data_IF_904245898343
#
_entry.id   IF_904245898343
#
_cell.length_a   1.000
_cell.length_b   1.000
_cell.length_c   1.000
_cell.angle_alpha   90.00
_cell.angle_beta   90.00
_cell.angle_gamma   90.00
#
_symmetry.space_group_name_H-M   'P 1'
#
loop_
_entity.id
_entity.type
_entity.pdbx_description
1 polymer ?
#
# COMPACT_ATOMS: atom_id res chain seq x y z
N UNK A 1 34.44 -4.61 -37.72
CA UNK A 1 33.21 -5.56 -37.14
C UNK A 1 33.68 -5.58 -35.88
N UNK A 2 35.12 -5.70 -35.05
CA UNK A 2 35.46 -5.60 -33.29
C UNK A 2 34.81 -4.75 -32.70
N UNK A 3 34.30 -3.53 -33.08
CA UNK A 3 33.64 -2.18 -32.57
C UNK A 3 31.95 -2.54 -31.92
N UNK A 4 31.56 -3.33 -33.28
CA UNK A 4 30.02 -3.49 -32.70
C UNK A 4 29.54 -3.97 -31.92
N UNK A 5 30.80 -5.45 -31.91
CA UNK A 5 30.19 -6.44 -30.38
C UNK A 5 30.61 -6.04 -28.67
N UNK A 6 31.23 -4.89 -28.69
CA UNK A 6 31.45 -4.84 -27.22
C UNK A 6 30.35 -3.08 -27.49
N UNK A 7 29.52 -2.59 -28.10
CA UNK A 7 28.32 -2.25 -27.72
C UNK A 7 26.87 -3.29 -27.28
N UNK A 8 26.69 -4.24 -28.10
CA UNK A 8 25.68 -4.92 -27.46
C UNK A 8 26.08 -6.08 -26.58
N UNK A 9 27.43 -6.19 -25.81
CA UNK A 9 27.81 -6.58 -24.61
C UNK A 9 27.76 -5.84 -23.37
N UNK A 10 27.72 -4.18 -23.72
CA UNK A 10 27.33 -2.96 -22.84
C UNK A 10 25.82 -2.84 -22.74
N UNK A 11 24.95 -3.06 -23.52
CA UNK A 11 23.61 -2.87 -23.68
C UNK A 11 22.76 -3.74 -23.33
N UNK A 12 23.47 -4.72 -23.55
CA UNK A 12 23.31 -5.74 -22.43
C UNK A 12 23.16 -5.42 -20.69
N UNK A 13 24.38 -5.28 -20.43
CA UNK A 13 25.19 -5.43 -18.99
C UNK A 13 23.96 -3.98 -18.61
N UNK A 14 23.50 -3.14 -19.40
CA UNK A 14 23.02 -1.39 -18.75
C UNK A 14 21.08 -2.10 -18.57
N UNK A 15 20.38 -2.95 -19.88
CA UNK A 15 19.51 -3.93 -19.51
C UNK A 15 19.40 -4.37 -18.15
N UNK A 16 20.74 -4.67 -17.87
CA UNK A 16 20.35 -5.82 -16.94
C UNK A 16 20.67 -5.32 -15.39
N UNK A 17 21.01 -4.04 -15.47
CA UNK A 17 21.41 -3.41 -14.34
C UNK A 17 20.23 -2.25 -14.48
N UNK A 18 19.53 -2.45 -15.15
CA UNK A 18 18.31 -1.13 -15.00
C UNK A 18 16.91 -2.15 -14.72
N UNK A 19 16.96 -3.68 -14.68
CA UNK A 19 16.10 -4.58 -14.11
C UNK A 19 16.21 -4.66 -12.78
N UNK A 20 17.46 -5.33 -12.24
CA UNK A 20 18.54 -5.44 -11.08
C UNK A 20 17.46 -4.00 -10.33
N UNK A 21 18.00 -3.10 -11.01
CA UNK A 21 17.63 -1.45 -10.12
C UNK A 21 16.11 -1.58 -9.66
N UNK A 22 15.07 -1.72 -11.08
CA UNK A 22 13.89 -1.78 -11.21
C UNK A 22 13.47 -2.72 -9.85
N UNK A 23 14.03 -4.05 -9.78
CA UNK A 23 13.90 -5.38 -8.83
C UNK A 23 13.60 -4.54 -7.61
N UNK A 24 15.09 -4.69 -6.79
CA UNK A 24 15.63 -3.75 -5.84
C UNK A 24 14.53 -2.74 -4.99
N UNK A 25 14.16 -1.47 -6.11
CA UNK A 25 13.34 -0.88 -5.56
C UNK A 25 11.55 -1.24 -5.44
N UNK A 26 11.62 -2.27 -6.41
CA UNK A 26 10.19 -2.84 -5.96
C UNK A 26 10.35 -3.17 -5.04
N UNK A 27 11.24 -4.52 -4.41
CA UNK A 27 11.20 -4.92 -3.09
C UNK A 27 11.69 -4.21 -1.94
N UNK A 28 12.37 -3.35 -1.87
CA UNK A 28 12.43 -1.99 -0.89
C UNK A 28 11.01 -1.58 -0.58
N UNK A 29 10.48 -1.07 -1.87
CA UNK A 29 8.55 -0.50 -1.38
C UNK A 29 7.66 -1.62 -0.89
N UNK A 30 7.74 -2.70 -0.92
CA UNK A 30 7.17 -3.95 -0.61
C UNK A 30 7.37 -4.64 1.02
N UNK A 31 8.74 -4.29 0.94
CA UNK A 31 9.01 -4.09 2.73
C UNK A 31 8.79 -3.55 3.38
N UNK A 32 8.83 -1.72 2.85
CA UNK A 32 8.19 -0.95 3.48
C UNK A 32 6.96 -1.53 3.93
N UNK A 33 5.84 -1.55 2.72
CA UNK A 33 4.42 -1.69 2.74
C UNK A 33 4.38 -3.18 3.90
N UNK A 34 5.04 -3.97 3.68
CA UNK A 34 4.64 -5.72 4.47
C UNK A 34 5.27 -5.23 6.41
N UNK A 35 5.96 -4.41 5.79
CA UNK A 35 6.47 -3.63 7.81
C UNK A 35 4.98 -3.41 8.08
N UNK A 36 4.64 -2.02 7.43
CA UNK A 36 3.78 -1.69 7.95
C UNK A 36 2.22 -2.39 8.16
N UNK A 37 1.64 -3.18 7.31
CA UNK A 37 0.90 -4.08 7.65
C UNK A 37 1.15 -4.87 9.17
N UNK A 38 2.74 -5.71 8.92
CA UNK A 38 2.68 -6.22 10.39
C UNK A 38 2.58 -5.51 11.56
N UNK A 39 3.17 -4.38 11.31
CA UNK A 39 3.06 -3.41 13.02
C UNK A 39 1.28 -3.36 13.18
N UNK A 40 0.63 -2.69 12.19
CA UNK A 40 -0.74 -2.79 12.31
C UNK A 40 -1.54 -3.87 12.81
N UNK A 41 -1.00 -4.98 12.55
CA UNK A 41 -1.97 -6.10 12.77
C UNK A 41 -1.23 -6.64 14.41
N UNK A 42 0.01 -6.27 14.63
CA UNK A 42 0.75 -6.23 15.82
C UNK A 42 0.05 -5.48 17.10
N UNK A 43 -0.42 -3.72 16.39
CA UNK A 43 -1.24 -2.88 17.11
C UNK A 43 -2.49 -3.54 17.67
N UNK A 44 -3.53 -4.22 16.79
CA UNK A 44 -4.78 -4.57 16.98
C UNK A 44 -4.97 -5.80 17.71
N UNK A 45 -3.80 -6.91 17.55
CA UNK A 45 -3.10 -7.93 18.58
C UNK A 45 -3.40 -7.22 20.21
N UNK A 46 -2.10 -6.24 20.32
CA UNK A 46 -1.71 -5.78 21.38
C UNK A 46 -3.63 -5.02 22.03
N UNK A 47 -4.26 -4.71 21.43
CA UNK A 47 -5.27 -3.48 21.75
C UNK A 47 -6.26 -4.68 22.35
N UNK A 48 -6.45 -6.23 21.90
CA UNK A 48 -7.13 -7.13 21.96
C UNK A 48 -6.94 -7.95 22.92
N UNK A 49 -5.28 -8.26 23.78
CA UNK A 49 -5.08 -8.57 24.58
C UNK A 49 -5.15 -7.54 25.84
N UNK A 50 -5.22 -6.41 25.75
CA UNK A 50 -5.20 -5.56 26.76
C UNK A 50 -6.54 -5.49 27.01
N UNK A 51 -7.74 -5.32 26.28
CA UNK A 51 -9.01 -5.35 26.57
C UNK A 51 -9.38 -6.98 27.20
N UNK A 52 -8.88 -7.98 26.96
CA UNK A 52 -9.34 -9.20 27.38
C UNK A 52 -8.15 -9.07 28.83
N UNK A 53 -7.50 -9.08 29.04
CA UNK A 53 -6.95 -8.44 30.01
C UNK A 53 -8.01 -7.79 31.32
N UNK A 54 -7.71 -6.74 30.46
CA UNK A 54 -8.72 -5.56 31.15
C UNK A 54 -9.90 -6.17 32.04
N UNK A 55 -10.52 -6.98 30.88
CA UNK A 55 -11.97 -7.54 30.77
C UNK A 55 -11.84 -8.51 32.51
N UNK A 56 -10.57 -9.67 32.29
CA UNK A 56 -10.57 -10.45 33.01
C UNK A 56 -10.06 -9.75 34.67
N UNK A 57 -9.41 -8.54 34.79
CA UNK A 57 -9.28 -8.38 35.73
C UNK A 57 -10.96 -7.53 36.38
N UNK A 58 -11.39 -6.89 35.85
CA UNK A 58 -12.90 -6.80 36.30
C UNK A 58 -13.69 -7.68 36.68
N UNK A 59 -13.62 -9.09 35.97
CA UNK A 59 -14.61 -10.08 36.07
C UNK A 59 -13.28 -10.55 37.44
N UNK A 60 -12.45 -10.87 37.53
CA UNK A 60 -11.71 -11.51 39.07
C UNK A 60 -11.94 -10.09 40.46
N UNK A 61 -12.19 -8.77 39.82
CA UNK A 61 -12.48 -7.80 40.69
C UNK A 61 -13.84 -8.32 42.04
N UNK A 62 -14.75 -8.18 40.64
CA UNK A 62 -15.99 -8.68 41.04
C UNK A 62 -16.28 -9.54 42.03
N UNK A 63 -15.12 -10.76 42.04
CA UNK A 63 -14.73 -11.86 42.89
C UNK A 63 -14.36 -11.42 44.49
N UNK A 64 -13.48 -10.59 44.30
CA UNK A 64 -12.31 -10.25 45.55
C UNK A 64 -12.93 -8.84 45.72
N UNK A 65 -13.54 -8.65 46.74
CA UNK A 65 -14.17 -7.23 47.18
C UNK A 65 -13.60 -6.91 48.19
N UNK A 66 -12.36 -6.17 46.97
CA UNK A 66 -11.03 -4.75 47.95
C UNK A 66 -11.55 -3.77 46.82
N UNK A 67 -11.56 -2.77 47.28
CA UNK A 67 -11.53 -1.21 47.39
C UNK A 67 -10.84 -1.04 46.37
N UNK A 68 -11.50 -0.56 44.75
CA UNK A 68 -10.99 -0.43 43.87
C UNK A 68 -10.17 1.15 43.66
N UNK A 69 -9.04 1.02 43.65
CA UNK A 69 -7.91 2.08 42.69
C UNK A 69 -8.26 1.88 41.14
N UNK A 70 -8.66 2.90 40.58
CA UNK A 70 -9.05 2.83 38.94
C UNK A 70 -7.84 3.56 38.59
N UNK A 71 -6.48 2.86 38.10
CA UNK A 71 -5.38 2.77 38.17
C UNK A 71 -5.75 4.15 37.40
N UNK A 72 -4.32 5.31 37.71
CA UNK A 72 -4.79 6.39 36.37
C UNK A 72 -4.10 5.45 35.06
N UNK A 73 -4.67 5.77 34.42
CA UNK A 73 -4.20 5.55 32.75
C UNK A 73 -3.38 6.31 32.27
N UNK A 74 -2.55 6.19 31.50
CA UNK A 74 -1.68 7.37 30.68
C UNK A 74 -2.97 7.67 29.42
N UNK A 75 -3.31 8.85 29.60
CA UNK A 75 -4.37 9.30 28.55
C UNK A 75 -4.00 9.37 26.68
N UNK A 76 -2.77 8.75 26.78
CA UNK A 76 -2.27 8.30 25.39
C UNK A 76 -2.64 7.15 25.00
N UNK A 77 -2.22 6.02 26.42
CA UNK A 77 -2.99 4.72 25.99
C UNK A 77 -4.68 4.68 25.80
N UNK A 78 -5.15 5.34 26.54
CA UNK A 78 -6.18 5.01 26.65
C UNK A 78 -6.97 6.04 25.10
N UNK A 79 -6.66 6.89 24.37
CA UNK A 79 -6.76 7.34 22.90
C UNK A 79 -6.64 6.43 22.18
N UNK A 80 -5.37 5.46 22.37
CA UNK A 80 -4.75 4.47 21.34
C UNK A 80 -6.03 3.39 21.53
N UNK A 81 -6.36 2.50 23.02
CA UNK A 81 -7.18 1.76 23.02
C UNK A 81 -9.03 2.53 22.42
N UNK A 82 -8.99 3.47 22.42
CA UNK A 82 -10.38 4.01 21.64
C UNK A 82 -10.51 4.28 20.38
N UNK A 83 -9.50 4.36 19.73
CA UNK A 83 -9.14 4.49 17.91
C UNK A 83 -9.83 3.19 17.86
N UNK A 84 -10.56 3.41 16.40
CA UNK A 84 -10.84 1.96 15.64
C UNK A 84 -10.05 1.56 14.94
N UNK A 85 -10.24 0.13 14.36
CA UNK A 85 -9.44 -0.49 13.76
C UNK A 85 -8.79 0.28 11.99
N UNK A 86 -9.74 0.77 11.50
CA UNK A 86 -9.99 1.33 10.23
C UNK A 86 -9.55 3.09 10.14
N UNK A 87 -8.73 3.64 11.81
CA UNK A 87 -8.77 4.56 11.35
C UNK A 87 -7.33 4.66 11.93
N UNK A 88 -6.28 3.28 11.90
CA UNK A 88 -5.18 2.75 12.32
C UNK A 88 -4.52 3.26 10.62
N UNK A 89 -3.25 4.38 11.06
CA UNK A 89 -2.37 4.60 9.34
C UNK A 89 -2.29 3.63 8.79
N UNK A 90 -2.58 3.33 7.04
CA UNK A 90 -2.66 2.62 6.30
C UNK A 90 -1.99 2.75 4.97
N UNK A 91 -0.94 2.26 4.32
CA UNK A 91 -0.66 2.50 2.85
C UNK A 91 -1.57 3.49 2.08
N UNK A 92 -2.91 2.82 2.09
CA UNK A 92 -4.10 3.20 1.39
C UNK A 92 -4.42 4.59 1.82
N UNK A 93 -4.15 5.13 2.94
CA UNK A 93 -4.11 6.66 3.53
C UNK A 93 -3.23 7.56 3.05
N UNK A 94 -1.66 6.92 2.26
CA UNK A 94 -0.59 7.80 1.88
C UNK A 94 -1.10 8.74 0.91
N UNK A 95 -1.33 9.85 0.75
CA UNK A 95 -2.18 11.17 -0.51
C UNK A 95 -1.27 10.57 -2.06
N UNK A 96 -1.99 10.12 -2.28
CA UNK A 96 -1.39 10.09 -3.57
C UNK A 96 -1.36 11.10 -4.38
N UNK A 97 0.36 11.51 -5.11
CA UNK A 97 0.12 12.83 -5.10
C UNK A 97 -0.80 13.13 -6.67
N UNK A 98 -1.16 14.20 -7.16
CA UNK A 98 -2.16 14.65 -7.58
C UNK A 98 -2.00 14.33 -8.80
N UNK A 99 -3.00 13.63 -9.67
CA UNK A 99 -2.68 13.54 -11.36
C UNK A 99 -2.49 15.35 -12.04
N UNK A 100 -1.28 15.30 -13.12
CA UNK A 100 -0.68 16.41 -13.22
C UNK A 100 -1.82 16.18 -14.03
N UNK A 101 -2.43 17.95 -14.30
CA UNK A 101 -3.28 18.43 -15.10
C UNK A 101 -2.28 19.59 -16.07
N UNK A 102 -1.84 19.18 -17.28
CA UNK A 102 -1.68 20.19 -18.01
C UNK A 102 -2.18 20.88 -18.44
N UNK A 103 -1.81 21.99 -18.50
CA UNK A 103 -3.01 22.74 -19.06
C UNK A 103 -2.61 22.72 -20.64
N UNK A 104 -3.92 22.67 -21.60
CA UNK A 104 -4.52 22.22 -22.77
C UNK A 104 -4.46 20.72 -23.26
N UNK A 105 -4.66 20.28 -22.12
CA UNK A 105 -4.91 18.51 -22.60
C UNK A 105 -6.60 18.56 -22.91
N UNK A 106 -7.50 19.42 -22.49
CA UNK A 106 -8.93 19.36 -22.67
C UNK A 106 -9.82 19.49 -24.17
N UNK A 107 -8.49 19.64 -25.01
CA UNK A 107 -9.53 20.35 -26.43
C UNK A 107 -9.70 18.79 -26.80
N UNK A 108 -10.11 17.75 -26.59
CA UNK A 108 -10.29 16.60 -27.24
C UNK A 108 -11.59 15.80 -26.88
N UNK A 109 -12.00 15.81 -25.84
CA UNK A 109 -13.50 15.34 -25.27
C UNK A 109 -14.81 16.23 -25.88
N UNK A 110 -14.94 15.31 -26.89
CA UNK A 110 -16.10 15.81 -27.58
C UNK A 110 -17.57 15.31 -26.69
N UNK A 111 -18.21 16.40 -25.80
CA UNK A 111 -19.21 16.44 -24.89
C UNK A 111 -20.16 15.43 -25.76
N UNK A 112 -20.80 14.14 -25.22
CA UNK A 112 -21.67 13.75 -25.18
C UNK A 112 -22.59 13.77 -23.39
N UNK A 113 -23.51 14.59 -23.48
CA UNK A 113 -24.11 15.47 -22.14
C UNK A 113 -24.77 14.68 -21.57
N UNK A 114 -24.64 15.07 -20.47
CA UNK A 114 -25.49 15.32 -19.53
C UNK A 114 -25.35 16.28 -18.19
N UNK A 115 -26.27 17.14 -18.08
CA UNK A 115 -26.15 18.38 -17.39
C UNK A 115 -26.41 18.40 -16.07
N UNK A 116 -25.70 18.40 -15.34
CA UNK A 116 -25.65 18.71 -13.81
C UNK A 116 -25.07 20.35 -13.47
N UNK A 117 -25.59 21.33 -13.29
CA UNK A 117 -24.44 22.74 -13.39
C UNK A 117 -24.88 23.30 -11.73
N UNK A 118 -24.64 22.17 -10.80
CA UNK A 118 -24.56 22.22 -9.51
C UNK A 118 -23.20 21.79 -9.22
N UNK A 119 -22.26 20.75 -10.28
CA UNK A 119 -20.96 20.06 -9.77
C UNK A 119 -19.92 21.19 -10.43
N UNK A 120 -20.17 21.70 -11.39
CA UNK A 120 -19.27 23.01 -12.02
C UNK A 120 -18.39 23.96 -11.12
N UNK A 121 -19.51 24.37 -10.31
CA UNK A 121 -19.02 25.27 -9.54
C UNK A 121 -18.30 25.37 -8.21
N UNK A 122 -19.03 24.15 -7.84
CA UNK A 122 -18.00 23.38 -6.50
C UNK A 122 -16.10 23.16 -7.03
N UNK A 123 -16.29 22.83 -8.92
CA UNK A 123 -15.08 21.91 -8.85
C UNK A 123 -14.18 23.55 -9.44
N UNK A 124 -14.85 24.71 -9.70
CA UNK A 124 -14.31 25.90 -10.04
C UNK A 124 -13.58 26.76 -8.35
N UNK A 125 -14.13 26.63 -7.76
CA UNK A 125 -13.49 26.94 -6.62
C UNK A 125 -12.10 26.25 -5.57
N UNK A 126 -12.61 24.75 -5.58
CA UNK A 126 -10.92 23.78 -5.65
C UNK A 126 -9.70 24.13 -6.73
N UNK A 127 -10.45 24.54 -8.11
CA UNK A 127 -9.23 24.65 -8.79
C UNK A 127 -8.51 26.01 -8.38
N UNK A 128 -9.62 27.18 -7.67
CA UNK A 128 -8.55 28.28 -7.85
C UNK A 128 -7.72 27.90 -5.82
N UNK A 129 -7.99 27.43 -5.31
CA UNK A 129 -7.27 27.36 -4.17
C UNK A 129 -5.86 26.09 -4.52
N UNK A 130 -5.95 25.20 -5.88
CA UNK A 130 -4.73 24.67 -5.97
C UNK A 130 -3.95 26.40 -7.05
N UNK A 131 -4.51 27.38 -7.48
CA UNK A 131 -3.73 27.89 -8.00
C UNK A 131 -3.49 29.52 -6.93
N UNK A 132 -3.86 29.06 -5.98
CA UNK A 132 -3.42 30.35 -5.07
C UNK A 132 -2.03 29.96 -4.02
N UNK A 133 -2.28 28.55 -4.41
CA UNK A 133 -0.93 28.29 -3.36
C UNK A 133 0.12 28.65 -4.52
N UNK A 134 1.35 29.27 -3.96
CA UNK A 134 2.54 30.00 -4.90
C UNK A 134 2.80 28.62 -5.86
N UNK A 135 2.57 29.10 -6.88
CA UNK A 135 3.20 28.39 -8.12
C UNK A 135 4.76 29.21 -8.13
N UNK A 136 5.31 29.41 -7.30
CA UNK A 136 6.40 30.12 -7.63
C UNK A 136 6.88 28.16 -6.93
N UNK A 137 7.31 27.99 -8.23
CA UNK A 137 7.62 27.65 -9.76
C UNK A 137 9.24 27.97 -9.11
N UNK A 138 9.68 26.64 -8.56
CA UNK A 138 11.35 27.10 -8.61
C UNK A 138 11.30 27.20 -9.96
N UNK A 139 12.52 27.69 -10.86
CA UNK A 139 12.16 28.23 -12.31
C UNK A 139 13.51 27.36 -13.03
N UNK A 140 13.95 26.37 -12.11
CA UNK A 140 15.33 25.76 -12.04
C UNK A 140 14.67 24.32 -11.92
N UNK A 141 13.61 23.83 -12.25
CA UNK A 141 13.45 22.30 -12.86
C UNK A 141 13.97 21.86 -13.97
N UNK A 142 14.24 22.66 -14.41
CA UNK A 142 14.89 22.08 -15.65
C UNK A 142 14.06 21.71 -16.52
N UNK A 143 12.54 22.24 -17.05
CA UNK A 143 11.32 21.77 -17.74
C UNK A 143 11.06 23.60 -18.44
N UNK A 144 11.02 22.97 -19.45
CA UNK A 144 10.47 24.24 -20.25
C UNK A 144 8.81 24.10 -20.65
N UNK A 145 8.35 24.88 -19.78
CA UNK A 145 6.70 25.11 -19.45
C UNK A 145 5.89 26.14 -21.09
N UNK A 146 6.52 27.06 -21.39
CA UNK A 146 6.39 27.65 -22.80
C UNK A 146 6.49 27.01 -23.69
N UNK A 147 7.40 26.18 -24.08
CA UNK A 147 7.64 25.05 -24.86
C UNK A 147 6.13 24.12 -24.69
N UNK A 148 5.86 23.64 -23.60
CA UNK A 148 4.94 22.35 -23.31
C UNK A 148 3.49 22.79 -24.02
N UNK A 149 3.19 24.57 -23.59
CA UNK A 149 2.34 24.60 -24.27
C UNK A 149 1.66 25.43 -25.16
N UNK A 150 2.55 25.23 -26.44
CA UNK A 150 2.83 25.67 -27.93
C UNK A 150 1.39 25.09 -28.59
N UNK A 151 0.67 25.42 -29.25
CA UNK A 151 0.40 24.59 -30.27
C UNK A 151 0.49 24.09 -31.39
N UNK A 152 0.24 22.57 -30.90
CA UNK A 152 1.18 21.35 -31.84
C UNK A 152 0.89 21.82 -33.40
N UNK A 153 -0.17 22.40 -33.70
CA UNK A 153 -0.47 22.60 -35.16
C UNK A 153 0.52 23.34 -36.06
N UNK A 154 1.03 24.20 -34.74
CA UNK A 154 1.81 25.37 -35.00
C UNK A 154 3.43 24.77 -35.27
N UNK A 155 3.41 23.65 -34.36
CA UNK A 155 4.86 22.89 -34.54
C UNK A 155 5.80 22.88 -35.37
N UNK A 156 6.70 23.05 -35.71
CA UNK A 156 7.50 22.25 -36.63
C UNK A 156 8.05 20.94 -36.02
N UNK A 157 8.98 19.82 -36.74
CA UNK A 157 8.83 18.31 -36.24
C UNK A 157 9.89 18.76 -35.65
N UNK A 158 10.81 19.80 -35.44
CA UNK A 158 11.85 19.54 -34.60
C UNK A 158 11.60 20.15 -33.28
N UNK A 159 10.66 21.30 -33.30
CA UNK A 159 10.19 21.45 -31.89
C UNK A 159 9.14 20.72 -31.30
N UNK A 160 8.69 19.67 -31.88
CA UNK A 160 7.12 18.59 -32.00
C UNK A 160 8.38 17.73 -30.89
N UNK A 161 9.32 17.20 -31.34
CA UNK A 161 10.55 16.72 -30.86
C UNK A 161 11.41 17.28 -29.60
N UNK A 162 11.42 18.39 -29.50
CA UNK A 162 11.90 18.99 -28.47
C UNK A 162 10.53 18.82 -26.89
N UNK A 163 9.29 18.90 -27.42
CA UNK A 163 8.12 19.23 -26.59
C UNK A 163 7.94 17.79 -25.82
N UNK A 164 8.34 16.34 -26.76
CA UNK A 164 8.36 14.91 -26.99
C UNK A 164 9.50 14.97 -25.59
N UNK A 165 10.70 15.26 -25.90
CA UNK A 165 11.84 15.33 -24.82
C UNK A 165 10.99 15.78 -23.17
N UNK A 166 10.50 16.81 -23.43
CA UNK A 166 10.21 17.73 -21.89
C UNK A 166 9.33 17.22 -21.14
N UNK A 167 8.21 16.93 -22.78
CA UNK A 167 7.19 16.03 -21.19
C UNK A 167 7.58 14.27 -20.94
N UNK A 168 9.14 14.00 -21.91
CA UNK A 168 9.18 12.92 -20.95
C UNK A 168 9.99 12.95 -19.93
N UNK A 169 11.01 14.18 -19.59
CA UNK A 169 11.69 14.96 -18.59
C UNK A 169 10.81 15.06 -17.33
N UNK A 170 9.76 15.76 -17.47
CA UNK A 170 8.63 16.30 -16.57
C UNK A 170 8.09 14.83 -16.14
N UNK A 171 7.88 14.18 -16.64
CA UNK A 171 7.41 12.56 -16.45
C UNK A 171 8.50 11.55 -15.63
N UNK A 172 9.57 11.55 -16.17
CA UNK A 172 10.42 10.87 -15.35
C UNK A 172 10.61 11.79 -13.70
N UNK A 173 10.24 12.85 -14.07
CA UNK A 173 10.94 13.67 -12.62
C UNK A 173 10.07 13.23 -11.74
N UNK A 174 8.10 13.32 -12.23
CA UNK A 174 7.46 13.47 -11.21
C UNK A 174 7.39 11.67 -10.97
N UNK A 175 7.29 10.97 -11.89
CA UNK A 175 7.33 9.27 -11.31
C UNK A 175 8.45 9.15 -10.11
N UNK A 176 9.79 9.92 -10.37
CA UNK A 176 10.64 10.14 -9.01
C UNK A 176 10.16 10.02 -7.75
N UNK A 177 9.74 11.67 -7.93
CA UNK A 177 9.01 11.87 -6.86
C UNK A 177 7.85 11.67 -6.33
N UNK A 178 7.13 10.90 -6.77
CA UNK A 178 5.96 10.40 -6.46
C UNK A 178 6.52 8.88 -5.53
N UNK A 179 7.50 8.48 -5.97
CA UNK A 179 7.90 7.06 -5.30
C UNK A 179 8.97 7.73 -4.01
N UNK A 180 9.82 8.82 -4.48
CA UNK A 180 10.87 8.99 -3.16
C UNK A 180 9.19 9.66 -1.95
N UNK A 181 8.19 10.51 -2.15
CA UNK A 181 7.28 11.02 -1.68
C UNK A 181 6.60 9.61 -0.81
N UNK A 182 6.00 8.68 -1.18
CA UNK A 182 5.27 7.42 -0.97
C UNK A 182 6.68 6.53 0.11
N UNK A 183 7.58 6.85 -0.27
CA UNK A 183 8.44 5.66 0.29
C UNK A 183 8.77 6.51 1.68
N UNK A 184 8.99 7.92 1.68
CA UNK A 184 9.44 8.98 2.36
C UNK A 184 7.86 8.98 4.14
N UNK A 185 6.90 8.86 3.56
CA UNK A 185 5.48 9.01 4.46
C UNK A 185 5.50 7.72 4.51
N UNK A 186 5.79 6.13 3.94
CA UNK A 186 5.71 5.28 4.40
C UNK A 186 6.53 5.02 5.65
N UNK A 187 8.07 5.44 5.51
CA UNK A 187 8.87 5.50 6.88
C UNK A 187 8.22 6.12 7.76
N UNK A 188 7.56 7.38 7.63
CA UNK A 188 6.96 8.22 8.82
C UNK A 188 6.32 7.22 9.49
N UNK A 189 5.30 6.76 8.45
CA UNK A 189 3.81 6.10 9.05
C UNK A 189 4.67 4.66 10.11
N UNK A 190 5.50 3.98 9.25
CA UNK A 190 6.10 3.15 10.20
C UNK A 190 6.59 3.60 11.78
N UNK A 191 7.37 4.23 11.63
CA UNK A 191 8.00 5.02 12.77
C UNK A 191 6.65 5.08 13.69
N UNK A 192 5.90 5.99 13.57
CA UNK A 192 4.28 5.99 14.07
C UNK A 192 4.06 5.25 14.49
N UNK A 193 3.46 4.02 14.07
CA UNK A 193 3.21 2.57 14.33
C UNK A 193 3.81 2.15 15.56
N UNK A 194 5.26 1.96 14.89
CA UNK A 194 6.32 1.48 16.16
C UNK A 194 6.35 2.32 17.23
N UNK A 195 6.26 3.21 17.35
CA UNK A 195 5.87 4.35 18.77
C UNK A 195 5.20 3.67 19.46
N UNK A 196 3.51 3.80 18.90
CA UNK A 196 2.23 3.35 19.33
C UNK A 196 2.16 1.72 20.01
N UNK A 197 2.90 1.24 19.65
CA UNK A 197 2.78 -0.44 19.91
C UNK A 197 3.93 -0.05 20.62
N UNK A 198 5.05 0.57 20.68
CA UNK A 198 5.55 0.47 22.41
C UNK A 198 5.04 0.69 24.04
N UNK A 199 4.25 1.78 23.53
CA UNK A 199 3.15 2.58 24.39
C UNK A 199 2.41 1.54 24.99
N UNK A 200 1.60 0.60 23.88
CA UNK A 200 0.56 -0.22 24.14
C UNK A 200 1.37 -1.75 25.24
N UNK A 201 2.28 -2.09 24.95
CA UNK A 201 3.61 -3.01 24.89
C UNK A 201 3.69 -2.72 26.65
N UNK A 202 4.29 -1.26 26.54
CA UNK A 202 4.84 -1.24 27.93
C UNK A 202 3.22 -1.05 29.23
N UNK A 203 2.09 -0.85 28.31
CA UNK A 203 1.27 -0.78 29.35
C UNK A 203 0.35 -2.21 29.89
N UNK A 204 0.40 -2.97 28.66
CA UNK A 204 0.61 -4.40 28.81
C UNK A 204 1.72 -5.41 29.53
N UNK A 205 2.84 -4.92 29.93
CA UNK A 205 3.52 -5.15 31.13
C UNK A 205 2.68 -4.71 32.31
N UNK A 206 2.77 -3.46 32.11
CA UNK A 206 2.13 -3.28 33.20
C UNK A 206 1.00 -3.78 34.06
N UNK A 207 0.09 -4.18 32.89
CA UNK A 207 -1.04 -4.94 33.70
C UNK A 207 -0.38 -6.37 34.14
N UNK A 208 0.35 -6.69 33.69
CA UNK A 208 0.95 -8.35 33.99
C UNK A 208 1.76 -8.16 35.22
N UNK A 209 2.46 -7.16 35.43
CA UNK A 209 3.42 -6.69 36.47
C UNK A 209 2.35 -6.52 38.46
N UNK A 210 1.00 -6.15 37.83
CA UNK A 210 0.31 -6.11 38.85
C UNK A 210 -0.69 -7.77 39.04
N UNK A 211 -0.76 -8.57 37.99
CA UNK A 211 -1.62 -9.32 38.31
C UNK A 211 -0.88 -10.73 39.06
N UNK A 212 0.60 -10.50 38.53
CA UNK A 212 1.63 -11.50 39.47
C UNK A 212 1.26 -11.32 40.72
N UNK A 213 0.85 -10.48 41.69
CA UNK A 213 1.53 -10.14 42.47
C UNK A 213 0.60 -11.25 44.03
N UNK A 214 -0.55 -11.43 43.24
CA UNK A 214 -1.86 -12.12 44.37
C UNK A 214 -1.47 -13.64 43.82
N UNK A 215 -0.83 -14.32 43.26
CA UNK A 215 -0.33 -15.65 43.26
C UNK A 215 0.24 -16.53 44.09
N UNK A 216 0.47 -15.90 45.18
CA UNK A 216 0.97 -16.18 46.42
C UNK A 216 -0.36 -16.80 47.37
N UNK A 217 -1.35 -17.62 46.89
CA UNK A 217 -2.50 -18.10 47.42
C UNK A 217 -2.00 -19.81 48.32
N UNK A 218 -2.37 -19.99 49.45
CA UNK A 218 -1.87 -20.94 49.77
C UNK A 218 -2.92 -22.59 49.05
N UNK A 219 -2.04 -23.37 49.15
CA UNK A 219 -2.59 -24.48 48.73
C UNK A 219 -3.57 -25.04 49.55
N UNK A 220 -5.30 -24.91 48.56
CA UNK A 220 -6.40 -25.46 49.19
C UNK A 220 -7.12 -26.74 48.36
N UNK A 221 -7.22 -27.99 49.27
CA UNK A 221 -7.11 -29.13 48.58
C UNK A 221 -7.64 -29.29 47.70
N UNK A 222 -7.38 -29.96 46.72
CA UNK A 222 -8.08 -30.54 45.15
C UNK A 222 -9.25 -31.24 45.49
N UNK A 223 -10.61 -31.09 45.71
CA UNK A 223 -11.58 -32.21 45.91
C UNK A 223 -11.75 -32.40 44.03
N UNK A 224 -11.24 -33.32 43.98
CA UNK A 224 -11.98 -33.93 42.03
C UNK A 224 -13.39 -34.94 42.26
N UNK A 225 -14.36 -34.00 41.49
CA UNK A 225 -15.61 -34.25 41.05
C UNK A 225 -15.79 -35.56 40.47
N UNK A 226 -15.05 -36.94 40.27
CA UNK A 226 -15.57 -37.84 39.72
C UNK A 226 -17.13 -37.77 39.31
N UNK A 227 -17.43 -37.30 37.80
CA UNK A 227 -18.92 -38.08 37.21
C UNK A 227 -18.41 -38.94 35.82
N UNK A 228 -19.09 -39.87 35.92
CA UNK A 228 -18.74 -41.20 35.02
C UNK A 228 -19.15 -40.70 33.74
N UNK A 229 -19.30 -42.32 32.99
CA UNK A 229 -19.33 -42.44 31.93
C UNK A 229 -20.42 -42.94 31.33
N UNK A 230 -21.47 -42.63 30.41
CA UNK A 230 -22.67 -43.06 30.13
C UNK A 230 -22.70 -43.56 28.70
N UNK A 231 -23.29 -43.93 27.99
CA UNK A 231 -23.48 -45.01 26.80
C UNK A 231 -24.13 -44.05 25.78
N UNK A 232 -23.69 -44.59 24.59
CA UNK A 232 -24.52 -44.16 23.21
C UNK A 232 -26.38 -44.61 23.26
N UNK A 233 -26.71 -44.11 21.86
CA UNK A 233 -26.96 -44.85 20.69
C UNK A 233 -27.09 -44.14 19.54
N UNK A 234 -27.01 -45.03 18.43
CA UNK A 234 -26.99 -44.84 16.83
C UNK A 234 -28.39 -44.10 16.35
N UNK A 235 -28.15 -42.80 15.61
CA UNK A 235 -28.94 -43.49 14.53
C UNK A 235 -28.44 -42.38 12.84
N UNK A 236 -28.75 -42.90 11.85
CA UNK A 236 -27.69 -41.96 10.65
C UNK A 236 -28.64 -41.46 9.72
N UNK A 237 -28.38 -40.53 9.26
CA UNK A 237 -28.94 -40.11 8.07
C UNK A 237 -28.28 -40.35 6.48
N UNK A 238 -28.92 -40.26 5.13
CA UNK A 238 -28.06 -40.70 4.09
C UNK A 238 -28.08 -39.36 3.37
N UNK A 239 -26.90 -39.48 2.35
CA UNK A 239 -26.31 -38.57 1.06
C UNK A 239 -25.29 -37.46 1.69
N UNK A 240 -24.37 -36.73 0.74
CA UNK A 240 -24.39 -36.74 -0.80
C UNK A 240 -22.93 -37.01 -0.79
N UNK A 241 -22.70 -36.78 -2.74
CA UNK A 241 -20.97 -37.18 -3.57
C UNK A 241 -20.30 -36.01 -3.30
N UNK A 242 -19.00 -36.36 -3.41
CA UNK A 242 -18.25 -35.19 -3.92
C UNK A 242 -17.18 -34.53 -3.01
N UNK A 243 -15.82 -34.82 -3.19
CA UNK A 243 -14.70 -34.29 -3.37
C UNK A 243 -13.35 -34.99 -3.60
N UNK A 244 -12.69 -34.44 -4.55
CA UNK A 244 -11.36 -35.21 -4.80
C UNK A 244 -10.74 -34.56 -3.72
N UNK A 245 -9.87 -35.80 -3.43
CA UNK A 245 -8.70 -36.59 -3.18
C UNK A 245 -7.46 -35.52 -4.07
N UNK A 246 -7.21 -34.57 -4.33
CA UNK A 246 -5.61 -33.93 -5.16
C UNK A 246 -4.56 -33.83 -4.16
N UNK A 247 -3.78 -35.28 -4.71
CA UNK A 247 -2.24 -35.26 -4.19
C UNK A 247 -1.37 -34.06 -5.17
N UNK A 248 -0.45 -33.67 -4.97
CA UNK A 248 0.49 -32.67 -4.75
C UNK A 248 0.91 -33.36 -6.47
N UNK A 249 1.02 -32.64 -7.64
CA UNK A 249 1.94 -33.03 -8.65
C UNK A 249 3.46 -33.39 -7.98
N UNK A 250 4.21 -33.94 -8.51
CA UNK A 250 5.65 -34.59 -9.06
C UNK A 250 6.22 -33.62 -9.76
N UNK A 251 7.35 -32.66 -9.58
CA UNK A 251 7.98 -31.45 -9.98
C UNK A 251 8.42 -32.04 -11.31
N UNK A 252 7.93 -31.47 -12.48
CA UNK A 252 8.36 -31.93 -13.83
C UNK A 252 9.41 -30.81 -14.07
N UNK A 253 11.04 -31.08 -14.39
CA UNK A 253 11.70 -30.24 -15.27
C UNK A 253 11.33 -28.97 -16.36
N UNK A 254 11.39 -28.00 -15.89
CA UNK A 254 11.26 -26.84 -17.58
C UNK A 254 11.90 -27.33 -18.20
N UNK A 255 11.48 -28.06 -19.92
CA UNK A 255 12.13 -27.70 -20.58
C UNK A 255 11.43 -27.09 -21.85
N UNK A 256 11.73 -26.03 -21.76
CA UNK A 256 11.63 -24.90 -22.72
C UNK A 256 11.79 -24.89 -23.80
N UNK A 257 11.12 -25.46 -24.89
CA UNK A 257 12.18 -25.81 -26.43
C UNK A 257 11.96 -24.03 -27.16
N UNK A 258 13.31 -23.47 -27.44
CA UNK A 258 13.44 -22.60 -27.96
C UNK A 258 12.33 -22.34 -29.09
N UNK A 259 11.27 -21.84 -29.49
CA UNK A 259 10.74 -20.92 -30.76
C UNK A 259 11.02 -19.76 -31.11
N UNK A 260 11.89 -19.97 -32.23
CA UNK A 260 11.97 -18.56 -32.84
C UNK A 260 11.10 -17.93 -34.08
N UNK A 261 10.06 -16.95 -32.61
CA UNK A 261 9.26 -16.20 -33.57
C UNK A 261 9.91 -15.14 -34.41
N UNK A 262 9.67 -16.01 -35.76
CA UNK A 262 9.70 -14.92 -36.53
C UNK A 262 8.82 -13.49 -36.52
N UNK A 263 9.28 -12.15 -36.06
CA UNK A 263 8.29 -11.42 -36.30
C UNK A 263 8.60 -10.98 -38.14
N UNK A 264 7.05 -11.08 -38.57
CA UNK A 264 6.81 -10.88 -40.08
C UNK A 264 7.00 -9.00 -39.94
N UNK A 265 7.65 -8.09 -40.74
CA UNK A 265 7.03 -7.12 -41.24
C UNK A 265 6.15 -6.98 -41.28
N UNK A 266 5.42 -6.10 -40.98
CA UNK A 266 3.86 -5.38 -41.33
C UNK A 266 4.45 -4.10 -42.29
N UNK A 267 4.55 -4.36 -43.86
CA UNK A 267 4.34 -2.94 -44.46
C UNK A 267 3.10 -2.71 -44.58
N UNK A 268 3.23 -1.53 -43.81
CA UNK A 268 2.10 -0.50 -43.85
C UNK A 268 2.52 0.28 -44.92
N UNK A 269 1.61 -0.15 -46.38
CA UNK A 269 1.29 1.21 -47.00
C UNK A 269 0.82 2.40 -47.32
N UNK A 270 2.14 3.17 -47.17
CA UNK A 270 1.66 4.67 -47.32
C UNK A 270 1.15 5.42 -48.70
N UNK A 271 -0.02 5.09 -48.92
CA UNK A 271 -0.90 5.55 -49.72
C UNK A 271 -0.50 7.42 -49.79
N UNK A 272 0.05 7.76 -50.86
CA UNK A 272 0.60 8.51 -50.99
C UNK A 272 -0.59 9.37 -52.07
N UNK A 273 -1.46 10.46 -52.12
CA UNK A 273 -2.40 10.89 -52.97
C UNK A 273 -1.83 11.90 -53.22
N UNK A 274 -1.75 12.12 -54.65
CA UNK A 274 -1.04 13.25 -55.58
C UNK A 274 -2.62 13.76 -55.89
N UNK A 275 -3.11 15.19 -55.41
CA UNK A 275 -3.64 15.94 -55.90
C UNK A 275 -2.82 16.92 -57.17
N UNK A 276 -3.99 16.74 -57.88
CA UNK A 276 -3.50 17.94 -58.81
C UNK A 276 -4.46 19.00 -59.14
#
# INVERSE_FOLDING_TARGET
MRQYRTSLASRERNRMHARKTRQRKKEHMQNLQDRADELKQKQIQLKQTIHEKNTANILLGMFCKEKGESGDVDPRVEDLLKRSAEDIPDASKIPELPALILPGQHSGKKKMGTSSSAAEEMAMAQHEAILALPVAGNPNDGIDYELLGKDRSKCTPAELDKIRRERNRMHAKRTRDRKRIFMEEMEVMIKQLEGENQVLQSHLNSLDGTSSVAAKAPALPIVSPCIGPTTSPSTPPPVDHSNATTAPPPNKPNNFPNSPHKCSPTHHHCTRSKRT
#
